data_IF_868214487732
#
_entry.id   IF_868214487732
#
_cell.length_a   1.000
_cell.length_b   1.000
_cell.length_c   1.000
_cell.angle_alpha   90.00
_cell.angle_beta   90.00
_cell.angle_gamma   90.00
#
_symmetry.space_group_name_H-M   'P 1'
#
loop_
_entity.id
_entity.type
_entity.pdbx_description
1 polymer ?
#
# COMPACT_ATOMS: atom_id res chain seq x y z
N UNK A 1 15.04 -12.40 -9.05
CA UNK A 1 14.94 -10.32 -9.68
C UNK A 1 14.33 -10.19 -8.44
N UNK A 2 14.68 -8.79 -8.03
CA UNK A 2 14.11 -7.69 -6.82
C UNK A 2 13.24 -7.27 -7.17
N UNK A 3 11.75 -7.17 -7.01
CA UNK A 3 10.63 -6.43 -7.04
C UNK A 3 10.97 -4.92 -7.31
N UNK A 4 9.90 -4.08 -8.15
CA UNK A 4 10.20 -2.62 -8.00
C UNK A 4 9.16 -2.60 -6.36
N UNK A 5 9.76 -1.75 -5.32
CA UNK A 5 8.88 -1.41 -4.13
C UNK A 5 8.42 -0.02 -4.37
N UNK A 6 6.86 0.01 -4.46
CA UNK A 6 6.14 1.29 -4.71
C UNK A 6 5.79 1.25 -2.77
N UNK A 7 6.78 2.47 -2.43
CA UNK A 7 6.16 2.99 -1.08
C UNK A 7 4.66 3.38 -1.22
N UNK A 8 4.06 3.55 -0.21
CA UNK A 8 1.89 3.59 -0.10
C UNK A 8 2.04 5.60 0.10
N UNK A 9 3.31 5.98 0.82
CA UNK A 9 2.93 7.63 0.78
C UNK A 9 2.20 7.82 1.81
N UNK A 10 1.90 9.01 1.46
CA UNK A 10 1.00 9.66 2.55
C UNK A 10 -0.88 9.09 2.62
N UNK A 11 -0.91 8.56 3.94
CA UNK A 11 -2.20 7.76 4.20
C UNK A 11 -2.98 8.46 3.82
N UNK A 12 -3.26 9.83 4.33
CA UNK A 12 -4.46 10.42 4.00
C UNK A 12 -4.07 11.31 2.82
N UNK A 13 -3.52 11.06 2.16
CA UNK A 13 -3.17 11.56 0.56
C UNK A 13 -4.00 10.16 -0.54
N UNK A 14 -4.10 10.81 -1.69
CA UNK A 14 -4.28 9.99 -2.73
C UNK A 14 -3.50 8.96 -3.34
N UNK A 15 -2.13 8.52 -2.93
CA UNK A 15 -1.07 7.98 -2.92
C UNK A 15 -1.64 6.51 -3.51
N UNK A 16 -2.15 5.85 -1.97
CA UNK A 16 -2.77 4.31 -2.07
C UNK A 16 -3.64 4.65 -3.04
N UNK A 17 -4.66 5.83 -3.56
CA UNK A 17 -5.86 5.44 -4.62
C UNK A 17 -5.15 5.45 -5.92
N UNK A 18 -3.68 5.71 -6.27
CA UNK A 18 -3.13 5.88 -7.57
C UNK A 18 -2.60 4.59 -7.61
N UNK A 19 -1.93 3.81 -6.49
CA UNK A 19 -1.57 2.54 -7.02
C UNK A 19 -2.74 1.65 -6.85
N UNK A 20 -3.61 1.64 -6.33
CA UNK A 20 -4.90 0.64 -6.22
C UNK A 20 -5.43 0.80 -7.95
N UNK A 21 -5.27 2.32 -8.38
CA UNK A 21 -5.66 2.54 -9.98
C UNK A 21 -4.44 1.80 -10.73
N UNK A 22 -3.65 2.14 -10.40
CA UNK A 22 -2.44 1.40 -11.29
C UNK A 22 -2.20 -0.46 -11.44
N UNK A 23 -2.70 -1.31 -10.22
CA UNK A 23 -2.81 -2.47 -10.56
C UNK A 23 -4.22 -2.89 -10.85
N UNK A 24 -5.09 -2.44 -10.80
CA UNK A 24 -6.70 -2.41 -11.82
C UNK A 24 -6.26 -2.24 -13.52
N UNK A 25 -5.62 -1.08 -13.58
CA UNK A 25 -5.22 -1.10 -15.41
C UNK A 25 -4.12 -1.74 -15.90
N UNK A 26 -3.32 -1.87 -14.72
CA UNK A 26 -1.83 -2.57 -15.96
C UNK A 26 -1.55 -3.74 -14.84
N UNK A 27 -1.64 -3.62 -13.59
CA UNK A 27 -1.53 -5.14 -13.01
C UNK A 27 0.06 -5.35 -12.99
N UNK A 28 1.19 -4.59 -12.53
CA UNK A 28 2.34 -4.81 -13.08
C UNK A 28 2.67 -6.15 -12.10
N UNK A 29 3.75 -6.81 -12.58
CA UNK A 29 3.78 -8.72 -12.48
C UNK A 29 5.25 -8.57 -11.28
N UNK A 30 6.41 -7.00 -11.73
CA UNK A 30 7.18 -6.92 -10.61
C UNK A 30 7.32 -6.25 -9.81
N UNK A 31 6.35 -5.77 -8.82
CA UNK A 31 5.98 -4.50 -8.21
C UNK A 31 5.38 -5.14 -7.05
N UNK A 32 5.88 -4.54 -5.98
CA UNK A 32 5.32 -4.58 -4.37
C UNK A 32 5.16 -3.44 -3.78
N UNK A 33 3.85 -3.19 -3.00
CA UNK A 33 3.31 -2.26 -2.32
C UNK A 33 4.09 -2.38 -1.03
N UNK A 34 4.94 -1.71 -0.89
CA UNK A 34 5.12 -1.19 0.89
C UNK A 34 4.29 -0.56 1.53
N UNK A 35 3.62 -0.39 2.63
CA UNK A 35 2.29 -0.29 2.91
C UNK A 35 1.42 -0.62 4.05
N UNK A 36 0.35 0.04 4.45
CA UNK A 36 -0.53 -0.49 5.69
C UNK A 36 -1.16 -1.22 4.66
N UNK A 37 -1.96 -2.59 5.24
CA UNK A 37 -2.52 -3.39 4.03
C UNK A 37 -4.06 -2.42 4.75
N UNK A 38 -4.33 -2.29 5.93
CA UNK A 38 -5.70 -1.26 5.82
C UNK A 38 -6.09 -0.48 5.13
N UNK A 39 -4.92 0.58 4.88
CA UNK A 39 -5.16 1.79 3.91
C UNK A 39 -5.15 1.31 2.83
N UNK A 40 -4.33 -0.12 2.02
CA UNK A 40 -4.44 -0.29 0.98
C UNK A 40 -6.35 -0.65 0.71
N UNK A 41 -6.68 -1.93 1.53
CA UNK A 41 -7.80 -1.96 1.41
C UNK A 41 -8.91 -1.03 1.17
N UNK A 42 -8.56 0.36 2.18
CA UNK A 42 -9.49 1.34 2.14
C UNK A 42 -9.71 2.02 1.02
N UNK A 43 -8.34 1.93 -0.06
CA UNK A 43 -7.87 2.69 -1.36
C UNK A 43 -8.42 1.73 -2.68
N UNK A 44 -8.28 0.54 -2.29
CA UNK A 44 -9.22 -0.15 -3.26
C UNK A 44 -10.65 -0.14 -3.37
N UNK A 45 -11.18 -0.17 -2.15
CA UNK A 45 -12.63 0.10 -1.65
C UNK A 45 -13.45 1.48 -2.60
N UNK A 46 -12.74 2.42 -2.18
CA UNK A 46 -12.70 4.04 -2.96
C UNK A 46 -12.19 4.28 -3.78
N UNK A 47 -11.80 3.41 -4.86
CA UNK A 47 -11.62 3.73 -6.02
C UNK A 47 -12.59 2.25 -6.95
N UNK A 48 -13.70 1.93 -6.24
CA UNK A 48 -14.48 0.56 -6.82
C UNK A 48 -14.09 -0.60 -6.99
N UNK A 49 -13.09 -0.78 -5.73
CA UNK A 49 -13.40 -2.85 -5.13
C UNK A 49 -12.69 -3.90 -6.43
N UNK A 50 -12.79 -4.67 -5.96
CA UNK A 50 -12.57 -5.67 -7.69
C UNK A 50 -10.92 -6.03 -7.35
N UNK A 51 -10.40 -5.36 -6.32
CA UNK A 51 -8.82 -5.69 -6.17
C UNK A 51 -8.48 -6.69 -4.84
N UNK A 52 -8.37 -8.20 -4.51
CA UNK A 52 -8.08 -8.17 -3.58
C UNK A 52 -6.61 -8.33 -3.16
N UNK A 53 -6.53 -7.66 -1.60
CA UNK A 53 -5.32 -6.77 -0.92
C UNK A 53 -4.09 -8.58 -0.41
N UNK A 54 -3.48 -8.25 -1.15
CA UNK A 54 -2.47 -9.66 -0.65
C UNK A 54 -1.63 -9.10 0.71
N UNK A 55 -1.81 -9.49 1.66
CA UNK A 55 -0.25 -8.92 2.56
C UNK A 55 0.64 -10.22 2.97
N UNK A 56 1.75 -9.58 2.29
CA UNK A 56 2.94 -10.71 2.18
C UNK A 56 4.26 -11.01 2.94
N UNK A 57 4.36 -12.09 3.58
CA UNK A 57 5.02 -12.55 4.37
C UNK A 57 6.45 -12.07 4.00
N UNK A 58 6.15 -12.62 2.70
CA UNK A 58 7.98 -12.84 1.57
C UNK A 58 7.59 -11.72 0.65
N UNK A 59 8.93 -11.32 0.28
CA UNK A 59 8.34 -10.07 -1.03
C UNK A 59 8.25 -11.61 -2.53
N UNK A 60 8.50 -12.44 -2.06
CA UNK A 60 8.78 -13.74 -3.76
C UNK A 60 7.72 -14.43 -3.32
N UNK A 61 6.59 -13.84 -2.72
CA UNK A 61 5.19 -14.78 -2.91
C UNK A 61 4.62 -14.96 -5.14
N UNK A 62 4.28 -16.27 -4.80
CA UNK A 62 3.34 -15.96 -5.88
C UNK A 62 1.82 -15.84 -5.77
N UNK A 63 1.23 -15.54 -6.31
CA UNK A 63 0.08 -14.02 -6.09
C UNK A 63 -1.06 -14.87 -7.44
N UNK A 64 -2.47 -14.46 -7.26
CA UNK A 64 -3.52 -14.92 -8.05
C UNK A 64 -3.83 -13.53 -8.84
N UNK A 65 -4.56 -13.94 -10.09
CA UNK A 65 -4.56 -12.69 -10.60
C UNK A 65 -5.48 -11.72 -10.00
N UNK A 66 -5.36 -10.49 -10.22
CA UNK A 66 -6.19 -8.92 -9.39
C UNK A 66 -6.12 -9.23 -7.93
N UNK A 67 -4.40 -9.39 -7.32
CA UNK A 67 -4.31 -9.04 -6.74
C UNK A 67 -3.48 -7.68 -6.30
N UNK A 68 -3.31 -7.00 -5.81
CA UNK A 68 -2.33 -5.88 -5.06
C UNK A 68 -1.51 -6.31 -3.82
N UNK A 69 -0.45 -6.88 -4.26
CA UNK A 69 0.80 -7.12 -2.90
C UNK A 69 1.48 -6.24 -1.82
N UNK A 70 0.81 -5.95 -1.12
CA UNK A 70 1.23 -5.47 0.19
C UNK A 70 2.18 -6.13 0.94
N UNK A 71 3.21 -5.87 0.87
CA UNK A 71 4.67 -5.77 2.34
C UNK A 71 4.10 -4.62 3.65
N UNK A 72 3.55 -5.32 4.59
CA UNK A 72 3.19 -4.33 5.34
C UNK A 72 4.83 -4.37 6.66
N UNK A 73 5.29 -3.09 6.30
CA UNK A 73 6.63 -2.68 7.47
C UNK A 73 6.11 -3.02 8.97
N UNK A 74 7.13 -3.29 9.95
CA UNK A 74 6.75 -3.19 10.91
C UNK A 74 6.57 -1.80 11.55
N UNK A 75 6.05 -1.65 12.81
CA UNK A 75 5.91 -0.12 13.86
C UNK A 75 5.50 0.65 12.99
N UNK A 76 4.70 0.45 12.07
CA UNK A 76 3.46 1.78 11.12
C UNK A 76 2.65 2.37 12.48
N UNK A 77 1.97 3.10 12.72
CA UNK A 77 0.90 3.56 13.72
C UNK A 77 -0.67 2.53 13.82
N UNK A 78 -0.82 2.41 14.52
CA UNK A 78 -2.01 1.13 15.18
C UNK A 78 -2.84 1.75 14.57
N UNK A 79 -3.21 3.47 14.25
CA UNK A 79 -4.27 4.02 14.88
C UNK A 79 -4.12 4.08 13.11
N UNK A 80 -3.63 4.45 12.18
CA UNK A 80 -3.46 4.67 10.72
C UNK A 80 -4.32 5.14 9.83
N UNK A 81 -5.77 4.27 9.89
CA UNK A 81 -6.68 3.78 9.40
C UNK A 81 -7.49 5.09 9.66
N UNK A 82 -7.73 5.22 10.98
CA UNK A 82 -8.11 6.66 11.41
C UNK A 82 -7.79 8.06 11.21
N UNK A 83 -6.72 8.27 10.76
CA UNK A 83 -6.43 9.26 10.06
C UNK A 83 -7.40 10.20 9.19
N UNK A 84 -7.60 11.52 9.35
CA UNK A 84 -8.62 11.99 8.52
C UNK A 84 -7.95 12.16 6.66
N UNK A 85 -8.68 11.58 5.91
CA UNK A 85 -8.46 11.43 4.73
C UNK A 85 -8.23 13.16 4.41
N UNK A 86 -7.48 13.89 3.32
CA UNK A 86 -7.29 15.12 2.71
C UNK A 86 -6.80 16.14 3.65
N UNK A 87 -6.25 15.52 5.09
CA UNK A 87 -5.74 16.42 5.83
C UNK A 87 -4.61 15.66 6.27
N UNK A 88 -3.29 16.80 6.68
CA UNK A 88 -2.15 16.73 7.20
C UNK A 88 -2.18 15.95 8.23
N UNK A 89 -1.44 14.66 8.57
CA UNK A 89 -1.63 14.16 10.06
C UNK A 89 -0.31 13.25 10.23
N UNK A 90 0.15 13.25 11.69
CA UNK A 90 1.61 12.87 11.90
C UNK A 90 1.34 11.69 11.86
N UNK A 91 0.93 10.48 11.91
CA UNK A 91 0.69 9.44 11.91
C UNK A 91 0.96 9.36 10.59
N UNK A 92 0.00 9.92 9.10
CA UNK A 92 0.37 9.24 8.29
C UNK A 92 1.84 9.86 7.64
N UNK A 93 2.63 11.10 8.05
CA UNK A 93 4.12 11.40 7.34
C UNK A 93 5.22 10.38 8.16
N UNK A 94 4.73 10.01 9.56
CA UNK A 94 5.46 8.50 9.96
C UNK A 94 5.31 7.50 9.22
N UNK A 95 4.33 7.15 9.16
CA UNK A 95 4.28 5.49 8.30
C UNK A 95 4.73 5.82 6.87
N UNK A 96 4.45 7.21 6.44
CA UNK A 96 5.13 6.90 4.91
C UNK A 96 6.86 6.85 4.90
N UNK A 97 7.36 7.86 5.86
CA UNK A 97 8.96 7.28 5.84
C UNK A 97 9.32 6.21 6.57
N UNK A 98 8.29 5.28 7.27
CA UNK A 98 8.93 4.26 7.52
C UNK A 98 8.49 3.43 6.28
N UNK A 99 7.43 3.35 5.21
CA UNK A 99 7.42 2.18 4.42
C UNK A 99 8.70 2.91 3.02
N UNK A 100 9.50 3.98 3.32
CA UNK A 100 10.65 4.35 3.02
C UNK A 100 12.00 3.56 3.00
N UNK A 101 12.09 3.92 4.35
CA UNK A 101 12.93 3.16 5.27
C UNK A 101 13.01 1.76 5.07
N UNK A 102 12.14 1.40 4.56
CA UNK A 102 11.84 -0.52 5.04
C UNK A 102 12.01 -0.77 3.31
N UNK A 103 12.19 0.38 2.25
CA UNK A 103 11.93 -0.18 0.76
C UNK A 103 13.44 0.33 0.11
N UNK A 104 14.60 0.48 1.04
CA UNK A 104 15.90 0.39 1.06
C UNK A 104 16.91 -0.26 1.17
#
# INVERSE_FOLDING_TARGET
MHPIAISMGDACGIGPEIIASLWRREAPADAVVVGDVAVMRRAVAATGGGLAVASLDRLDAALPPRCLPVWQPDGLPADLLAAPLGRLDARAGAAAVRCIEAAV
#
